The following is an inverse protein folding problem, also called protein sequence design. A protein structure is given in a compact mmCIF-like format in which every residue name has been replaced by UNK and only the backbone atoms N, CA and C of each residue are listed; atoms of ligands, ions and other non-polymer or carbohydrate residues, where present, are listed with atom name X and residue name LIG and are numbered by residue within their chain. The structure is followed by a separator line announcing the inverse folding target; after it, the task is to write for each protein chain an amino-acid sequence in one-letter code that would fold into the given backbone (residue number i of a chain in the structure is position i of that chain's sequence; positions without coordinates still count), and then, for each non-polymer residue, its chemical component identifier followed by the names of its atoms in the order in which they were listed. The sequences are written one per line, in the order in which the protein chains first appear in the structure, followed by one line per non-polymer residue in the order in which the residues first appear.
data_IF_245855319053
#
_entry.id   IF_245855319053
#
_cell.length_a   1.000
_cell.length_b   1.000
_cell.length_c   1.000
_cell.angle_alpha   90.00
_cell.angle_beta   90.00
_cell.angle_gamma   90.00
#
_symmetry.space_group_name_H-M   'P 1'
#
loop_
_entity.id
_entity.type
_entity.pdbx_description
1 polymer ?
#
# COMPACT_ATOMS: atom_id res chain seq x y z
N UNK A 1 15.91 -4.36 -22.27
CA UNK A 1 15.90 -4.31 -20.80
C UNK A 1 15.05 -3.09 -20.29
N UNK A 2 14.71 -3.22 -19.67
CA UNK A 2 13.48 -2.48 -18.31
C UNK A 2 14.64 -1.63 -17.47
N UNK A 3 14.30 -0.43 -17.50
CA UNK A 3 14.95 0.13 -15.78
C UNK A 3 14.46 1.46 -15.78
N UNK A 4 13.91 1.13 -14.12
CA UNK A 4 13.20 2.37 -12.97
C UNK A 4 14.41 2.60 -12.06
N UNK A 5 15.08 4.25 -12.18
CA UNK A 5 15.64 4.73 -11.27
C UNK A 5 14.79 5.56 -10.19
N UNK A 6 14.74 5.58 -9.15
CA UNK A 6 13.97 6.30 -8.62
C UNK A 6 14.73 7.59 -8.34
N UNK A 7 13.57 8.69 -8.15
CA UNK A 7 13.55 10.09 -8.17
C UNK A 7 14.33 10.57 -6.91
N UNK A 8 13.82 9.70 -5.57
CA UNK A 8 14.67 10.11 -4.16
C UNK A 8 14.90 8.84 -3.86
N UNK A 9 15.16 8.78 -2.33
CA UNK A 9 15.98 7.76 -2.03
C UNK A 9 15.09 6.36 -1.72
N UNK A 10 15.91 5.20 -1.77
CA UNK A 10 14.73 3.71 -1.44
C UNK A 10 13.74 3.79 -0.32
N UNK A 11 13.69 4.91 0.28
CA UNK A 11 12.90 4.59 1.86
C UNK A 11 11.26 4.82 1.46
N UNK A 12 11.15 5.32 0.67
CA UNK A 12 8.96 5.28 0.18
C UNK A 12 8.93 4.07 -0.52
N UNK A 13 10.01 3.37 -1.60
CA UNK A 13 9.44 2.12 -1.79
C UNK A 13 9.55 1.84 -0.22
N UNK A 14 10.33 1.45 -0.15
CA UNK A 14 10.68 0.38 1.24
C UNK A 14 9.93 0.23 2.21
N UNK A 15 9.11 1.44 2.51
CA UNK A 15 7.65 1.90 3.87
C UNK A 15 7.02 0.77 2.59
N UNK A 16 6.48 1.29 1.24
CA UNK A 16 5.20 0.77 0.45
C UNK A 16 5.39 -0.83 0.81
N UNK A 17 6.52 -0.99 0.44
CA UNK A 17 6.89 -2.66 0.25
C UNK A 17 6.37 -3.28 2.15
N UNK A 18 7.08 -2.35 2.84
CA UNK A 18 6.85 -3.09 4.02
C UNK A 18 5.47 -3.58 4.72
N UNK A 19 4.59 -2.18 3.82
CA UNK A 19 2.92 -2.18 4.54
C UNK A 19 1.81 -2.92 3.62
N UNK A 20 2.78 -3.61 2.71
CA UNK A 20 1.50 -4.50 2.13
C UNK A 20 2.53 -6.19 2.01
N UNK A 21 3.67 -6.70 2.60
CA UNK A 21 3.90 -7.70 2.41
C UNK A 21 3.45 -9.06 3.26
N UNK A 22 2.79 -8.22 4.57
CA UNK A 22 2.23 -9.09 5.13
C UNK A 22 0.74 -9.44 5.13
N UNK A 23 0.43 -8.72 4.40
CA UNK A 23 -1.32 -9.13 2.70
C UNK A 23 -0.99 -9.83 1.93
N UNK A 24 -0.39 -9.48 1.40
CA UNK A 24 0.48 -10.58 -0.13
C UNK A 24 1.31 -10.97 0.11
N UNK A 25 2.12 -12.36 -0.35
CA UNK A 25 3.83 -12.63 -0.40
C UNK A 25 3.95 -13.27 -1.46
N UNK A 26 3.30 -13.13 -2.78
CA UNK A 26 3.55 -12.89 -4.04
C UNK A 26 3.15 -12.28 -5.25
N UNK A 27 3.67 -11.58 -5.69
CA UNK A 27 2.95 -10.53 -6.89
C UNK A 27 3.20 -10.37 -8.16
N UNK A 28 2.33 -9.67 -8.91
CA UNK A 28 3.06 -9.47 -10.61
C UNK A 28 3.24 -7.65 -10.23
N UNK A 29 4.71 -7.75 -10.64
CA UNK A 29 4.90 -6.16 -11.02
C UNK A 29 4.41 -5.71 -12.66
N UNK A 30 3.52 -5.09 -12.86
CA UNK A 30 3.18 -4.65 -14.26
C UNK A 30 4.07 -3.82 -14.44
N UNK A 31 4.99 -3.51 -15.28
CA UNK A 31 5.77 -2.84 -15.84
C UNK A 31 5.03 -2.01 -17.40
N UNK A 32 4.64 -0.73 -17.37
CA UNK A 32 4.03 -0.23 -18.17
C UNK A 32 4.86 1.39 -18.77
N UNK A 33 4.61 1.82 -20.27
CA UNK A 33 5.07 2.41 -20.43
C UNK A 33 4.90 4.17 -19.82
N UNK A 34 3.31 3.79 -18.65
CA UNK A 34 3.20 5.09 -17.49
C UNK A 34 3.81 5.19 -16.63
N UNK A 35 4.61 3.76 -16.53
CA UNK A 35 4.71 3.12 -14.37
C UNK A 35 4.62 2.08 -14.12
N UNK A 36 4.95 1.42 -12.93
CA UNK A 36 4.76 0.57 -12.27
C UNK A 36 3.46 0.21 -11.89
N UNK A 37 2.64 -0.78 -12.29
CA UNK A 37 1.49 -1.10 -11.54
C UNK A 37 1.39 -2.48 -10.84
N UNK A 38 0.96 -2.42 -9.53
CA UNK A 38 0.87 -4.17 -9.07
C UNK A 38 -1.02 -4.26 -8.51
N UNK A 39 -1.41 -5.07 -8.83
CA UNK A 39 -2.81 -5.53 -7.77
C UNK A 39 -2.79 -6.71 -7.59
N UNK A 40 -2.97 -7.49 -6.08
CA UNK A 40 -2.62 -8.61 -6.22
C UNK A 40 -3.73 -8.72 -4.69
N UNK A 41 -4.77 -10.00 -4.57
CA UNK A 41 -5.56 -10.30 -3.50
C UNK A 41 -4.61 -10.94 -2.95
N UNK A 42 -4.91 -11.60 -1.40
CA UNK A 42 -4.67 -12.28 0.14
C UNK A 42 -4.86 -13.58 -0.28
N UNK A 43 -4.43 -14.20 -0.11
CA UNK A 43 -4.78 -15.64 0.28
C UNK A 43 -6.84 -15.85 0.52
N UNK A 44 -6.91 -15.18 1.49
CA UNK A 44 -8.03 -15.15 1.38
C UNK A 44 -9.51 -14.65 0.72
N UNK A 45 -8.88 -13.91 -0.14
CA UNK A 45 -10.08 -12.97 -0.80
C UNK A 45 -10.85 -12.56 -0.86
N UNK A 46 -10.08 -11.69 0.89
CA UNK A 46 -10.59 -10.60 1.37
C UNK A 46 -10.22 -8.93 0.93
N UNK A 47 -9.14 -8.75 0.77
CA UNK A 47 -8.66 -7.36 0.56
C UNK A 47 -7.97 -7.54 -1.03
N UNK A 48 -8.19 -6.66 -1.59
CA UNK A 48 -7.43 -6.40 -2.91
C UNK A 48 -6.51 -4.94 -2.33
N UNK A 49 -5.45 -5.36 -2.53
CA UNK A 49 -4.41 -4.50 -2.54
C UNK A 49 -3.58 -3.90 -3.87
N UNK A 50 -3.60 -2.67 -4.29
CA UNK A 50 -3.33 -1.96 -5.49
C UNK A 50 -2.77 -0.97 -5.22
N UNK A 51 -1.74 -0.48 -5.94
CA UNK A 51 -0.43 0.48 -6.31
C UNK A 51 -0.06 1.00 -7.57
N UNK A 52 0.26 2.42 -7.47
CA UNK A 52 0.65 2.62 -8.97
C UNK A 52 1.87 3.48 -8.74
N UNK A 53 3.29 3.47 -9.35
CA UNK A 53 4.36 4.48 -9.00
C UNK A 53 4.25 4.59 -10.59
N UNK A 54 3.78 5.93 -10.90
CA UNK A 54 3.80 7.17 -12.12
C UNK A 54 5.34 6.85 -13.13
N UNK A 55 5.32 7.05 -13.71
CA UNK A 55 7.14 7.80 -14.45
C UNK A 55 7.26 8.82 -13.81
N UNK A 56 6.17 9.60 -14.36
CA UNK A 56 7.24 11.16 -14.20
C UNK A 56 7.11 11.26 -12.35
N UNK A 57 6.56 10.56 -11.74
CA UNK A 57 6.38 11.26 -10.14
C UNK A 57 7.49 10.23 -9.26
N UNK A 58 7.50 8.68 -9.64
CA UNK A 58 8.32 8.03 -8.95
C UNK A 58 9.89 7.97 -9.39
N UNK A 59 10.10 8.33 -10.59
CA UNK A 59 11.36 7.73 -11.64
C UNK A 59 12.23 9.09 -11.72
N UNK A 60 13.36 9.30 -11.07
CA UNK A 60 14.33 10.26 -12.22
C UNK A 60 14.53 9.59 -13.53
N UNK A 61 14.87 7.93 -13.81
CA UNK A 61 14.58 7.44 -15.48
C UNK A 61 13.88 6.56 -14.84
N UNK A 62 12.75 6.47 -16.34
CA UNK A 62 12.20 5.08 -16.45
C UNK A 62 12.41 4.91 -17.86
N UNK A 63 12.98 3.19 -18.11
CA UNK A 63 12.55 3.04 -19.59
C UNK A 63 12.07 1.60 -19.71
N UNK A 64 10.42 1.66 -20.41
CA UNK A 64 9.74 0.82 -20.13
C UNK A 64 8.53 0.67 -21.89
N UNK A 65 8.85 -0.05 -23.27
CA UNK A 65 8.76 0.10 -24.19
C UNK A 65 7.11 -0.61 -24.37
N UNK A 66 6.92 -1.17 -23.74
CA UNK A 66 5.78 -2.20 -23.71
C UNK A 66 5.23 -2.86 -22.40
N UNK A 67 4.41 -3.58 -22.29
CA UNK A 67 3.91 -4.02 -21.07
C UNK A 67 4.71 -5.54 -20.71
N UNK A 68 5.30 -5.71 -19.28
CA UNK A 68 6.41 -6.74 -18.83
C UNK A 68 5.47 -6.82 -17.53
N UNK A 69 5.26 -8.24 -17.64
CA UNK A 69 5.21 -9.06 -16.25
C UNK A 69 6.09 -9.55 -15.38
N UNK A 70 6.59 -8.97 -13.82
CA UNK A 70 7.42 -9.53 -13.39
C UNK A 70 6.86 -10.38 -12.08
N UNK A 71 6.60 -11.29 -12.38
CA UNK A 71 6.11 -11.92 -10.63
C UNK A 71 7.64 -12.09 -10.04
N UNK A 72 6.93 -12.11 -8.14
CA UNK A 72 8.00 -12.60 -7.34
C UNK A 72 7.75 -11.88 -5.77
N UNK A 73 8.30 -12.57 -5.29
CA UNK A 73 8.47 -12.70 -3.61
C UNK A 73 8.58 -11.61 -2.70
N UNK A 74 7.47 -10.88 -2.72
CA UNK A 74 7.30 -9.65 -1.51
C UNK A 74 8.51 -9.39 -0.24
N UNK A 75 8.20 -11.00 0.16
CA UNK A 75 9.15 -11.30 1.17
C UNK A 75 10.77 -11.10 1.29
N UNK A 76 11.07 -11.76 -0.19
CA UNK A 76 12.47 -11.61 -0.32
C UNK A 76 13.15 -10.30 -0.94
N UNK A 77 12.01 -9.31 -1.56
CA UNK A 77 12.18 -8.36 -2.15
C UNK A 77 12.40 -7.25 -1.13
N UNK A 78 11.98 -7.15 0.30
CA UNK A 78 11.66 -6.85 1.41
C UNK A 78 13.13 -6.82 2.53
N UNK A 79 13.63 -8.43 2.24
CA UNK A 79 14.90 -8.76 2.93
C UNK A 79 15.86 -7.67 2.09
N UNK A 80 16.18 -8.15 1.11
CA UNK A 80 17.04 -7.16 -0.23
C UNK A 80 16.62 -5.56 0.39
N UNK A 81 15.27 -5.50 0.14
CA UNK A 81 15.44 -3.73 0.73
C UNK A 81 15.88 -3.02 1.88
N UNK A 82 15.94 -4.05 2.79
CA UNK A 82 16.58 -4.20 4.27
C UNK A 82 17.98 -4.01 4.10
N UNK A 83 18.86 -4.36 3.23
CA UNK A 83 20.21 -4.35 3.01
C UNK A 83 20.84 -2.92 3.16
N UNK A 84 20.25 -2.32 2.36
CA UNK A 84 20.47 -1.00 2.04
C UNK A 84 20.48 0.54 3.04
N UNK A 85 20.94 1.18 3.16
CA UNK A 85 20.16 2.24 3.81
C UNK A 85 19.28 3.20 3.02
N UNK A 86 18.68 4.11 3.85
CA UNK A 86 17.38 4.71 3.53
C UNK A 86 17.91 5.90 2.36
N UNK A 87 19.21 6.33 2.60
CA UNK A 87 19.81 7.64 1.41
C UNK A 87 20.16 6.92 -0.13
N UNK A 88 20.83 5.58 0.28
CA UNK A 88 20.94 5.22 -1.28
C UNK A 88 19.81 5.24 -1.97
N UNK A 89 20.46 5.31 -3.42
CA UNK A 89 19.71 5.52 -4.53
C UNK A 89 19.22 4.31 -5.32
N UNK A 90 17.98 3.99 -5.22
CA UNK A 90 17.52 2.57 -5.96
C UNK A 90 17.22 2.44 -7.39
N UNK A 91 17.66 1.65 -7.94
CA UNK A 91 17.25 1.20 -9.56
C UNK A 91 16.93 -0.32 -9.50
N UNK A 92 15.92 -0.26 -10.07
CA UNK A 92 15.33 -1.77 -10.75
C UNK A 92 15.55 -2.18 -12.32
N UNK A 93 16.53 -3.44 -12.60
CA UNK A 93 16.45 -3.54 -13.79
C UNK A 93 15.92 -4.66 -14.13
N UNK A 94 15.75 -5.05 -15.21
CA UNK A 94 15.44 -6.40 -15.24
C UNK A 94 15.37 -6.50 -17.20
N UNK A 95 16.37 -7.52 -17.09
CA UNK A 95 16.31 -7.79 -18.57
C UNK A 95 15.52 -9.34 -19.09
N UNK A 96 14.60 -9.41 -20.12
CA UNK A 96 13.80 -10.29 -20.04
C UNK A 96 14.44 -12.00 -20.74
N UNK A 97 15.88 -11.51 -20.53
CA UNK A 97 16.66 -12.46 -21.16
C UNK A 97 17.31 -13.90 -19.56
N UNK A 98 16.76 -12.73 -18.87
CA UNK A 98 17.35 -13.28 -17.16
C UNK A 98 16.77 -14.17 -16.34
N UNK A 99 15.28 -13.80 -16.48
CA UNK A 99 14.36 -14.17 -15.41
C UNK A 99 14.96 -13.85 -14.09
N UNK A 100 15.83 -12.46 -13.85
CA UNK A 100 15.96 -12.11 -12.70
C UNK A 100 15.76 -10.58 -12.94
N UNK A 101 15.22 -9.85 -11.55
CA UNK A 101 14.99 -8.65 -11.14
C UNK A 101 16.22 -8.09 -10.29
N UNK A 102 16.68 -7.26 -11.03
CA UNK A 102 18.43 -6.60 -10.32
C UNK A 102 17.80 -5.39 -9.73
N UNK A 103 18.26 -5.37 -8.46
CA UNK A 103 17.98 -3.98 -8.05
C UNK A 103 19.15 -3.47 -7.22
N UNK A 104 19.63 -2.15 -7.80
CA UNK A 104 21.13 -1.60 -7.84
C UNK A 104 20.88 -0.40 -6.61
N UNK A 105 22.25 -0.61 -5.89
CA UNK A 105 21.98 0.86 -4.39
C UNK A 105 23.17 1.75 -4.85
N UNK A 106 23.30 3.04 -5.25
CA UNK A 106 24.29 3.51 -5.18
C UNK A 106 24.26 4.54 -4.06
N UNK A 107 25.54 4.73 -3.08
CA UNK A 107 25.58 5.31 -2.23
C UNK A 107 25.69 6.69 -2.39
N UNK A 108 24.64 7.59 -1.81
CA UNK A 108 24.92 9.25 -2.22
C UNK A 108 26.24 10.05 -2.71
N UNK A 109 27.02 9.37 -1.65
CA UNK A 109 28.59 9.88 -1.81
C UNK A 109 29.46 8.72 -2.68
N UNK A 110 29.13 7.82 -3.49
CA UNK A 110 29.40 7.69 -4.88
C UNK A 110 30.27 6.60 -4.22
N UNK A 111 30.43 6.15 -3.00
CA UNK A 111 31.54 5.23 -2.28
C UNK A 111 31.35 3.98 -2.73
N UNK A 112 29.96 3.60 -2.96
CA UNK A 112 29.72 1.98 -3.08
C UNK A 112 28.20 1.96 -3.91
N UNK A 113 28.53 0.68 -4.65
CA UNK A 113 27.42 0.27 -5.22
C UNK A 113 26.99 -1.25 -5.21
N UNK A 114 26.14 -1.40 -4.18
CA UNK A 114 25.67 -2.97 -3.46
C UNK A 114 24.90 -3.06 -5.39
N UNK A 115 24.75 -4.37 -5.47
CA UNK A 115 23.82 -5.39 -6.55
C UNK A 115 23.04 -6.77 -5.76
N UNK A 116 21.96 -6.51 -6.04
CA UNK A 116 21.23 -7.75 -5.79
C UNK A 116 20.25 -8.42 -6.71
N UNK A 117 20.22 -9.33 -6.96
CA UNK A 117 19.37 -10.50 -7.85
C UNK A 117 18.10 -11.24 -7.36
N UNK A 118 17.28 -10.72 -7.67
CA UNK A 118 16.19 -11.55 -7.23
C UNK A 118 15.60 -12.72 -8.07
N UNK A 119 15.80 -13.96 -7.78
CA UNK A 119 14.69 -14.47 -8.90
C UNK A 119 13.30 -14.50 -9.14
N UNK A 120 12.86 -14.31 -10.67
CA UNK A 120 11.51 -14.54 -10.80
C UNK A 120 10.34 -15.54 -10.52
N UNK A 121 9.14 -15.37 -9.94
CA UNK A 121 8.31 -16.22 -10.16
C UNK A 121 7.75 -15.83 -11.03
N UNK A 122 6.82 -17.21 -11.64
CA UNK A 122 5.45 -17.14 -12.73
C UNK A 122 4.35 -17.35 -11.89
N UNK A 123 3.81 -16.26 -12.13
CA UNK A 123 2.64 -16.72 -10.78
C UNK A 123 1.30 -15.95 -11.94
N UNK A 124 0.18 -16.99 -11.86
CA UNK A 124 -0.71 -16.67 -12.60
C UNK A 124 -1.71 -16.41 -11.88
N UNK A 125 -1.98 -14.98 -12.30
CA UNK A 125 -2.75 -13.78 -11.01
C UNK A 125 -3.79 -13.46 -12.44
N UNK A 126 -5.03 -13.45 -12.23
CA UNK A 126 -6.24 -12.48 -12.83
C UNK A 126 -6.15 -11.33 -12.33
N UNK A 127 -5.98 -10.67 -13.53
CA UNK A 127 -6.49 -9.02 -13.17
C UNK A 127 -7.79 -8.66 -13.28
N UNK A 128 -7.95 -8.13 -11.84
CA UNK A 128 -9.28 -8.20 -11.21
C UNK A 128 -9.83 -6.48 -11.70
N UNK A 129 -10.76 -6.11 -12.87
CA UNK A 129 -11.62 -5.62 -13.00
C UNK A 129 -12.42 -4.56 -11.76
N UNK A 130 -11.39 -3.24 -11.26
CA UNK A 130 -12.71 -2.35 -10.35
C UNK A 130 -13.56 -1.77 -10.68
N UNK A 131 -14.89 -1.73 -10.49
CA UNK A 131 -16.13 -1.13 -10.92
C UNK A 131 -15.74 0.57 -10.47
N UNK A 132 -16.36 1.16 -11.24
CA UNK A 132 -16.68 2.70 -10.80
C UNK A 132 -17.62 2.80 -9.80
N UNK A 133 -17.62 2.70 -8.54
CA UNK A 133 -18.78 2.90 -7.33
C UNK A 133 -18.99 4.57 -6.80
N UNK A 134 -20.10 4.74 -7.03
CA UNK A 134 -19.81 6.08 -6.25
C UNK A 134 -20.11 5.70 -4.27
N UNK A 135 -19.87 6.35 -3.64
CA UNK A 135 -20.23 6.32 -2.53
C UNK A 135 -20.54 6.68 -1.53
N UNK A 136 -21.36 6.27 -1.01
CA UNK A 136 -22.15 6.65 0.14
C UNK A 136 -21.99 7.58 0.51
N UNK A 137 -21.12 7.45 1.47
CA UNK A 137 -19.81 8.02 2.24
C UNK A 137 -18.38 8.20 2.12
N UNK A 138 -18.01 9.16 2.34
CA UNK A 138 -16.42 9.60 2.24
C UNK A 138 -15.91 10.31 3.67
N UNK A 139 -14.70 9.95 4.18
CA UNK A 139 -14.01 10.33 5.05
C UNK A 139 -13.19 10.64 4.53
N UNK A 140 -12.21 11.90 5.22
CA UNK A 140 -10.86 11.82 5.58
C UNK A 140 -10.23 12.57 6.84
N UNK A 141 -9.35 11.78 7.13
CA UNK A 141 -8.97 11.80 8.79
C UNK A 141 -7.21 11.84 8.59
N UNK A 142 -6.71 12.02 9.63
CA UNK A 142 -5.26 11.87 10.24
C UNK A 142 -5.55 10.44 10.25
N UNK A 143 -3.96 9.96 9.70
CA UNK A 143 -3.80 8.52 9.51
C UNK A 143 -3.90 8.01 10.68
N UNK A 144 -2.89 8.90 12.01
CA UNK A 144 -2.44 8.35 13.16
C UNK A 144 -3.44 8.49 13.77
N UNK A 145 -4.96 9.01 13.81
CA UNK A 145 -6.41 9.25 15.00
C UNK A 145 -7.03 7.54 14.13
N UNK A 146 -6.87 7.62 12.64
CA UNK A 146 -7.45 6.04 12.23
C UNK A 146 -6.84 5.14 12.70
N UNK A 147 -5.33 5.00 12.39
CA UNK A 147 -4.40 3.58 13.54
C UNK A 147 -4.86 2.99 14.89
N UNK A 148 -4.54 5.09 15.56
CA UNK A 148 -4.87 4.90 16.76
C UNK A 148 -6.27 3.83 16.66
N UNK A 149 -7.43 4.08 16.40
CA UNK A 149 -8.62 3.69 16.92
C UNK A 149 -8.59 2.44 16.75
N UNK A 150 -7.97 1.45 15.95
CA UNK A 150 -8.48 0.44 15.10
C UNK A 150 -7.51 -0.35 16.12
N UNK A 151 -5.92 0.33 16.27
CA UNK A 151 -5.11 -0.68 17.08
C UNK A 151 -5.59 -0.44 18.59
N UNK A 152 -6.73 0.42 19.38
CA UNK A 152 -7.29 0.08 20.54
C UNK A 152 -8.34 -0.70 20.50
N UNK A 153 -8.84 -0.85 19.27
CA UNK A 153 -9.74 -2.07 19.04
C UNK A 153 -9.38 -3.71 19.08
N UNK A 154 -8.18 -3.90 18.32
CA UNK A 154 -7.48 -5.17 17.83
C UNK A 154 -7.76 -6.06 19.22
N UNK A 155 -7.53 -5.54 20.20
CA UNK A 155 -7.08 -6.64 21.94
C UNK A 155 -8.58 -6.09 22.03
N UNK A 156 -9.57 -6.45 21.79
CA UNK A 156 -10.97 -6.15 22.20
C UNK A 156 -11.66 -7.21 21.31
N UNK A 157 -11.50 -6.79 20.09
CA UNK A 157 -12.35 -7.59 18.85
C UNK A 157 -11.81 -8.17 17.63
N UNK A 158 -11.94 -8.76 16.90
CA UNK A 158 -12.08 -9.07 15.68
C UNK A 158 -12.49 -8.03 14.49
N UNK A 159 -13.36 -7.81 14.86
CA UNK A 159 -14.02 -6.75 14.04
C UNK A 159 -14.14 -5.70 14.57
N UNK A 160 -14.75 -4.55 13.41
CA UNK A 160 -15.16 -3.12 13.87
C UNK A 160 -16.25 -2.76 12.68
N UNK A 161 -17.32 -2.06 13.18
CA UNK A 161 -18.17 -1.86 12.58
C UNK A 161 -17.81 -0.03 12.64
N UNK A 162 -18.02 0.55 11.38
CA UNK A 162 -18.10 1.97 10.87
C UNK A 162 -19.49 2.15 10.21
N UNK A 163 -20.17 3.64 11.03
CA UNK A 163 -21.17 3.86 10.75
C UNK A 163 -21.01 5.46 10.70
N UNK A 164 -21.77 5.82 9.54
CA UNK A 164 -21.93 7.18 9.12
C UNK A 164 -23.35 8.09 9.21
N UNK A 165 -23.40 9.14 9.61
CA UNK A 165 -24.68 9.80 10.22
C UNK A 165 -24.41 11.45 9.90
N UNK A 166 -25.48 11.99 10.83
CA UNK A 166 -25.54 13.55 10.15
C UNK A 166 -23.87 14.35 11.53
N UNK A 167 -23.82 13.80 12.30
CA UNK A 167 -22.72 13.93 13.18
C UNK A 167 -21.25 13.73 13.27
N UNK A 168 -21.28 12.86 11.97
CA UNK A 168 -19.78 12.56 11.86
C UNK A 168 -19.59 11.02 11.85
N UNK A 169 -18.67 10.44 11.76
CA UNK A 169 -18.25 8.99 11.50
C UNK A 169 -18.60 8.28 13.18
N UNK A 170 -18.90 6.67 13.40
CA UNK A 170 -18.57 6.29 14.29
C UNK A 170 -17.90 4.60 14.30
N UNK A 171 -17.14 4.54 15.37
CA UNK A 171 -16.22 3.20 14.98
C UNK A 171 -17.12 2.76 15.92
N UNK A 172 -16.96 1.42 16.35
CA UNK A 172 -17.80 0.56 17.00
C UNK A 172 -16.88 -0.96 17.26
N UNK A 173 -16.88 -1.89 17.84
CA UNK A 173 -17.02 -3.32 18.11
C UNK A 173 -17.89 -3.32 19.28
N UNK A 174 -17.67 -4.95 19.14
CA UNK A 174 -18.60 -5.64 19.78
C UNK A 174 -18.15 -6.93 20.43
N UNK A 175 -17.62 -7.87 21.49
CA UNK A 175 -17.32 -8.99 22.03
C UNK A 175 -18.40 -9.20 23.14
N UNK A 176 -18.11 -10.59 23.35
CA UNK A 176 -18.93 -11.36 24.25
C UNK A 176 -18.53 -11.13 25.85
N UNK A 177 -17.23 -9.95 25.78
CA UNK A 177 -16.97 -9.99 27.35
C UNK A 177 -17.09 -8.31 27.26
N UNK A 178 -17.18 -7.27 26.60
CA UNK A 178 -17.11 -5.70 26.45
C UNK A 178 -17.22 -5.36 24.73
N UNK A 179 -17.86 -3.74 24.77
CA UNK A 179 -18.45 -3.22 23.63
C UNK A 179 -17.59 -1.97 23.76
N UNK A 180 -17.51 -1.44 22.77
CA UNK A 180 -17.28 0.05 22.91
C UNK A 180 -17.18 1.22 21.99
N UNK A 181 -17.28 1.97 21.58
CA UNK A 181 -17.42 3.11 20.73
C UNK A 181 -16.69 4.71 20.87
N UNK A 182 -15.50 5.02 19.48
CA UNK A 182 -15.31 6.35 19.57
C UNK A 182 -16.20 7.33 18.28
N UNK A 183 -16.79 8.17 18.76
CA UNK A 183 -17.14 8.80 17.49
C UNK A 183 -16.66 10.66 17.22
N UNK A 184 -16.50 10.63 15.97
CA UNK A 184 -15.40 11.53 15.72
C UNK A 184 -16.27 12.40 14.81
N UNK A 185 -16.63 13.79 15.18
CA UNK A 185 -17.37 14.94 14.82
C UNK A 185 -16.88 15.53 13.51
N UNK A 186 -17.56 15.84 12.25
CA UNK A 186 -17.21 16.63 11.46
C UNK A 186 -16.71 18.11 11.60
N UNK A 187 -15.04 18.15 11.51
CA UNK A 187 -14.59 19.33 11.53
C UNK A 187 -14.48 20.32 10.57
N UNK A 188 -15.26 20.18 10.01
CA UNK A 188 -14.70 21.09 8.20
C UNK A 188 -14.72 22.62 8.20
N UNK A 189 -15.14 23.08 9.46
CA UNK A 189 -14.94 24.50 9.83
C UNK A 189 -13.96 24.79 11.09
N UNK A 190 -13.17 23.55 11.04
CA UNK A 190 -11.68 24.01 11.19
C UNK A 190 -10.33 24.01 10.64
N UNK A 191 -9.31 25.35 10.70
CA UNK A 191 -8.21 25.29 9.83
C UNK A 191 -7.14 24.44 10.40
N UNK A 192 -7.29 23.28 10.80
CA UNK A 192 -6.66 22.36 11.58
C UNK A 192 -5.87 21.30 10.35
N UNK A 193 -4.51 20.95 10.07
CA UNK A 193 -3.78 19.74 10.05
C UNK A 193 -4.75 18.56 10.39
N UNK A 194 -5.52 18.82 11.69
CA UNK A 194 -6.01 17.40 12.92
C UNK A 194 -7.77 17.38 12.13
N UNK A 195 -8.09 18.11 11.38
CA UNK A 195 -9.82 18.22 10.63
C UNK A 195 -10.16 16.67 10.47
N UNK A 196 -11.33 16.58 10.22
CA UNK A 196 -12.08 15.24 10.06
C UNK A 196 -13.18 15.73 9.52
N UNK A 197 -13.01 15.62 8.17
CA UNK A 197 -14.13 16.09 6.91
C UNK A 197 -15.03 14.56 6.51
N UNK A 198 -16.10 14.74 7.03
CA UNK A 198 -17.51 13.75 6.97
C UNK A 198 -18.48 13.85 5.37
N UNK A 199 -18.05 13.56 4.17
CA UNK A 199 -19.33 13.46 3.54
C UNK A 199 -20.33 12.33 3.05
N UNK A 200 -21.50 12.70 3.71
CA UNK A 200 -22.61 11.65 3.45
C UNK A 200 -23.84 11.68 2.85
N UNK A 201 -23.86 11.21 1.46
CA UNK A 201 -24.51 11.32 0.90
C UNK A 201 -26.28 10.55 1.42
N UNK A 202 -25.47 9.21 1.81
CA UNK A 202 -26.71 8.63 2.21
C UNK A 202 -26.24 7.75 3.92
N UNK A 203 -26.57 7.89 5.07
CA UNK A 203 -25.78 7.33 6.19
C UNK A 203 -25.95 5.64 5.94
N UNK A 204 -24.34 5.13 6.21
CA UNK A 204 -23.77 3.94 5.66
C UNK A 204 -23.40 3.24 7.45
N UNK A 205 -23.68 2.39 7.43
CA UNK A 205 -22.46 0.99 8.06
C UNK A 205 -22.42 -0.49 7.70
N UNK A 206 -20.84 0.14 7.67
CA UNK A 206 -20.39 -1.49 7.31
C UNK A 206 -19.44 -1.84 8.35
N UNK A 207 -19.04 -3.62 8.25
CA UNK A 207 -18.05 -3.90 8.94
C UNK A 207 -16.79 -4.63 8.62
N UNK A 208 -16.05 -4.31 9.00
CA UNK A 208 -13.97 -4.49 8.83
C UNK A 208 -13.87 -5.64 9.36
N UNK A 209 -13.05 -6.74 8.92
CA UNK A 209 -11.59 -6.54 10.28
C UNK A 209 -10.94 -6.33 10.42
N UNK A 210 -10.39 -6.00 11.71
CA UNK A 210 -9.23 -5.41 12.72
C UNK A 210 -8.08 -5.73 11.85
N UNK A 211 -7.79 -7.03 11.49
CA UNK A 211 -6.34 -7.53 11.03
C UNK A 211 -6.20 -6.87 10.17
N UNK A 212 -7.22 -6.64 8.73
CA UNK A 212 -6.53 -5.78 7.61
C UNK A 212 -6.27 -4.31 8.23
N UNK A 213 -7.54 -3.97 8.86
CA UNK A 213 -6.78 -1.83 9.21
C UNK A 213 -5.94 -1.84 9.25
N UNK A 214 -5.90 -2.50 10.89
CA UNK A 214 -4.34 -2.48 11.33
C UNK A 214 -2.90 -2.95 10.96
N UNK A 215 -3.43 -3.50 9.33
CA UNK A 215 -2.22 -3.69 8.52
C UNK A 215 -0.97 -2.35 7.87
N UNK A 216 -2.44 -1.33 7.64
CA UNK A 216 -2.01 -0.34 6.71
C UNK A 216 -1.63 0.98 8.26
#
# INVERSE_FOLDING_TARGET
MLEARFINDATSFKRLIDSIKDIVKEVNLVWTPEGIRMQSMDSSHVCLVLFFLPKQEAFSHYTCNSEHVVGLSLISLQKVLKLCNNDDILSLHYDTSSQKLQLLYESQKGSSISHFDLNLLDIDEESLSIPNVNYDTTVVMPSFEFSRICNSFKDLGDTIEISSGKHGIKFSFSSDVTSGNVTISDSSMSDSSEATFVKVEKPTTVSFSLKYLCMF
#
